data_IF_277769226835
#
_entry.id   IF_277769226835
#
_cell.length_a   1.000
_cell.length_b   1.000
_cell.length_c   1.000
_cell.angle_alpha   90.00
_cell.angle_beta   90.00
_cell.angle_gamma   90.00
#
_symmetry.space_group_name_H-M   'P 1'
#
loop_
_entity.id
_entity.type
_entity.pdbx_description
1 polymer ?
#
# COMPACT_ATOMS: atom_id res chain seq x y z
N UNK A 1 12.61 -6.86 -17.43
CA UNK A 1 12.28 -5.73 -17.70
C UNK A 1 10.55 -6.34 -18.67
N UNK A 2 8.94 -5.85 -17.29
CA UNK A 2 7.91 -6.23 -17.44
C UNK A 2 7.42 -6.30 -18.72
N UNK A 3 7.10 -7.28 -19.53
CA UNK A 3 6.82 -7.72 -20.88
C UNK A 3 5.31 -6.77 -20.90
N UNK A 4 4.61 -6.53 -20.01
CA UNK A 4 3.81 -5.26 -20.11
C UNK A 4 3.99 -3.88 -20.17
N UNK A 5 5.32 -3.71 -20.59
CA UNK A 5 5.29 -2.30 -21.18
C UNK A 5 5.20 -2.19 -22.33
N UNK A 6 5.25 -3.37 -23.12
CA UNK A 6 4.71 -3.58 -24.19
C UNK A 6 3.32 -2.98 -24.72
N UNK A 7 3.16 -3.52 -23.82
CA UNK A 7 1.12 -2.83 -23.77
C UNK A 7 0.70 -1.59 -23.46
N UNK A 8 2.00 -0.43 -22.92
CA UNK A 8 1.74 0.61 -22.26
C UNK A 8 1.20 1.05 -20.87
N UNK A 9 1.04 -0.31 -20.26
CA UNK A 9 0.88 -0.76 -18.49
C UNK A 9 2.35 -0.03 -17.80
N UNK A 10 2.23 0.84 -17.21
CA UNK A 10 2.77 1.19 -16.14
C UNK A 10 2.18 0.82 -15.24
N UNK A 11 3.14 -0.08 -14.58
CA UNK A 11 2.90 -0.40 -12.83
C UNK A 11 3.14 0.45 -11.95
N UNK A 12 3.64 1.87 -11.83
CA UNK A 12 3.55 2.65 -11.05
C UNK A 12 2.52 2.98 -10.56
N UNK A 13 2.13 3.51 -9.40
CA UNK A 13 0.99 4.27 -9.03
C UNK A 13 1.02 5.81 -9.45
N UNK A 14 -0.07 6.41 -10.24
CA UNK A 14 -0.22 7.04 -10.39
C UNK A 14 0.31 9.17 -9.57
N UNK A 15 0.56 10.33 -9.95
CA UNK A 15 1.00 10.84 -8.88
C UNK A 15 0.31 11.01 -7.49
N UNK A 16 -1.60 10.79 -7.54
CA UNK A 16 -2.14 11.11 -6.45
C UNK A 16 -1.74 10.08 -5.57
N UNK A 17 -1.52 9.29 -5.71
CA UNK A 17 -0.86 7.92 -4.14
C UNK A 17 0.64 9.13 -3.94
N UNK A 18 1.42 9.13 -4.59
CA UNK A 18 2.27 9.91 -4.14
C UNK A 18 1.87 10.90 -3.17
N UNK A 19 1.05 11.84 -3.62
CA UNK A 19 0.46 13.17 -3.09
C UNK A 19 -0.41 13.19 -1.92
N UNK A 20 -1.00 11.72 -1.68
CA UNK A 20 -1.44 11.60 -0.72
C UNK A 20 -0.51 11.06 0.56
N UNK A 21 0.31 10.24 -0.30
CA UNK A 21 0.84 9.69 1.86
C UNK A 21 2.31 10.55 1.51
N UNK A 22 2.88 12.01 0.43
CA UNK A 22 3.84 12.65 0.86
C UNK A 22 2.74 13.80 1.96
N UNK A 23 1.74 14.18 1.19
CA UNK A 23 0.89 14.96 2.84
C UNK A 23 0.62 14.47 3.88
N UNK A 24 0.58 13.36 4.17
CA UNK A 24 0.22 12.52 5.51
C UNK A 24 1.53 12.45 5.94
N UNK A 25 2.38 11.94 5.56
CA UNK A 25 3.81 12.23 6.38
C UNK A 25 4.22 13.23 6.82
N UNK A 26 4.19 14.53 6.12
CA UNK A 26 4.52 15.95 6.62
C UNK A 26 3.98 16.57 7.40
N UNK A 27 2.23 16.09 7.83
CA UNK A 27 1.28 16.45 8.54
C UNK A 27 1.80 15.46 9.54
N UNK A 28 2.09 14.29 9.73
CA UNK A 28 2.94 13.51 10.85
C UNK A 28 3.94 13.86 11.30
N UNK A 29 4.93 14.45 10.90
CA UNK A 29 6.09 14.82 11.36
C UNK A 29 5.60 16.54 11.96
N UNK A 30 5.03 17.23 11.70
CA UNK A 30 4.36 18.34 12.37
C UNK A 30 3.80 17.47 13.50
N UNK A 31 2.93 16.95 13.26
CA UNK A 31 1.80 16.71 14.51
C UNK A 31 2.33 15.54 15.73
N UNK A 32 3.43 14.84 15.54
CA UNK A 32 4.17 13.99 16.53
C UNK A 32 4.51 14.89 17.66
N UNK A 33 4.62 16.07 17.62
CA UNK A 33 5.59 16.49 18.74
C UNK A 33 4.27 17.66 19.18
N UNK A 34 3.14 17.30 19.02
CA UNK A 34 1.68 17.88 19.95
C UNK A 34 1.16 16.80 21.01
N UNK A 35 1.26 16.82 22.11
CA UNK A 35 0.66 16.44 23.16
C UNK A 35 -1.07 15.93 23.17
N UNK A 36 -1.44 16.59 22.47
CA UNK A 36 -2.91 16.70 21.90
C UNK A 36 -3.39 15.40 21.25
N UNK A 37 -2.14 14.81 20.33
CA UNK A 37 -2.29 14.00 19.49
C UNK A 37 -2.50 12.57 19.80
N UNK A 38 -3.30 12.08 19.82
CA UNK A 38 -3.39 10.30 20.35
C UNK A 38 -3.36 9.58 19.39
N UNK A 39 -1.98 8.43 19.51
CA UNK A 39 -2.16 7.26 18.97
C UNK A 39 -3.05 6.57 18.17
N UNK A 40 -4.13 6.47 19.05
CA UNK A 40 -5.43 5.98 17.93
C UNK A 40 -5.71 6.69 16.82
N UNK A 41 -6.09 7.89 16.92
CA UNK A 41 -6.33 9.01 16.24
C UNK A 41 -5.31 9.03 15.09
N UNK A 42 -4.02 8.88 15.26
CA UNK A 42 -3.09 8.97 14.64
C UNK A 42 -2.96 7.26 13.19
N UNK A 43 -2.63 6.21 13.89
CA UNK A 43 -2.96 5.12 13.66
C UNK A 43 -4.28 5.02 12.77
N UNK A 44 -5.26 5.17 12.86
CA UNK A 44 -6.50 5.41 11.98
C UNK A 44 -6.35 6.15 11.12
N UNK A 45 -5.42 7.67 10.84
CA UNK A 45 -5.48 8.95 10.11
C UNK A 45 -4.40 7.80 9.05
N UNK A 46 -2.90 7.17 9.65
CA UNK A 46 -2.58 6.46 8.26
C UNK A 46 -3.15 5.25 7.57
N UNK A 47 -4.00 4.24 8.66
CA UNK A 47 -4.84 3.26 7.95
C UNK A 47 -5.38 3.51 6.87
N UNK A 48 -6.13 4.93 7.14
CA UNK A 48 -7.39 5.45 6.28
C UNK A 48 -6.40 6.06 4.83
N UNK A 49 -5.37 6.19 4.99
CA UNK A 49 -3.94 6.82 4.31
C UNK A 49 -3.78 5.64 3.08
N UNK A 50 -3.16 5.14 3.52
CA UNK A 50 -2.86 3.48 3.46
C UNK A 50 -4.23 2.95 2.08
N UNK A 51 -5.25 2.87 2.86
CA UNK A 51 -6.55 2.13 2.01
C UNK A 51 -6.70 3.18 1.09
N UNK A 52 -7.04 4.19 0.99
CA UNK A 52 -7.29 5.22 -0.25
C UNK A 52 -5.79 5.03 -0.85
N UNK A 53 -5.10 4.94 -0.56
CA UNK A 53 -3.80 4.56 -1.40
C UNK A 53 -3.66 3.72 -2.42
N UNK A 54 -4.04 2.38 -1.89
CA UNK A 54 -4.06 0.96 -1.96
C UNK A 54 -5.50 1.13 -3.14
N UNK A 55 -6.50 1.40 -2.20
CA UNK A 55 -7.86 1.72 -3.19
C UNK A 55 -7.73 2.28 -4.66
N UNK A 56 -7.09 3.31 -4.49
CA UNK A 56 -7.05 3.86 -5.64
C UNK A 56 -6.05 2.93 -7.04
N UNK A 57 -4.65 2.73 -6.40
CA UNK A 57 -4.47 1.89 -6.96
C UNK A 57 -4.54 0.31 -7.46
N UNK A 58 -5.03 -0.23 -7.20
CA UNK A 58 -6.12 -1.20 -7.60
C UNK A 58 -7.17 -0.68 -8.60
N UNK A 59 -8.09 0.62 -8.25
CA UNK A 59 -8.40 0.89 -9.50
C UNK A 59 -8.13 0.84 -10.67
N UNK A 60 -6.91 2.23 -10.72
CA UNK A 60 -6.04 1.75 -11.63
C UNK A 60 -5.57 0.20 -12.26
N UNK A 61 -5.18 -0.48 -11.84
CA UNK A 61 -4.63 -1.79 -12.35
C UNK A 61 -5.76 -2.36 -12.99
N UNK A 62 -7.42 -2.74 -12.39
CA UNK A 62 -8.62 -2.99 -12.89
C UNK A 62 -8.54 -1.92 -14.51
N UNK A 63 -8.26 -0.64 -14.38
CA UNK A 63 -8.72 0.15 -15.43
C UNK A 63 -7.44 -0.55 -16.61
N UNK A 64 -6.07 -0.45 -16.39
CA UNK A 64 -5.05 -1.09 -16.95
C UNK A 64 -5.90 -2.43 -17.68
N UNK A 65 -6.14 -3.46 -16.83
CA UNK A 65 -5.88 -4.49 -17.01
C UNK A 65 -7.56 -4.65 -18.10
N UNK A 66 -8.52 -4.28 -17.87
CA UNK A 66 -9.68 -4.24 -18.67
C UNK A 66 -9.05 -3.57 -20.31
N UNK A 67 -8.36 -2.50 -20.45
CA UNK A 67 -7.58 -2.12 -21.60
C UNK A 67 -6.89 -2.91 -22.25
N UNK A 68 -5.63 -4.05 -21.09
CA UNK A 68 -5.08 -5.28 -22.01
C UNK A 68 -6.15 -6.10 -22.56
N UNK A 69 -7.06 -6.79 -22.13
CA UNK A 69 -8.26 -7.40 -22.58
C UNK A 69 -8.98 -6.84 -23.98
N UNK A 70 -9.23 -5.54 -23.72
CA UNK A 70 -9.85 -4.93 -25.17
C UNK A 70 -8.63 -5.04 -25.67
N UNK A 71 -7.21 -5.23 -25.93
CA UNK A 71 -6.28 -4.60 -26.92
C UNK A 71 -5.96 -6.10 -27.47
N UNK A 72 -6.41 -7.60 -27.01
CA UNK A 72 -5.87 -8.60 -27.44
C UNK A 72 -7.40 -9.05 -28.50
N UNK A 73 -6.43 -9.38 -29.72
CA UNK A 73 -7.36 -9.35 -30.92
C UNK A 73 -8.21 -10.85 -30.76
N UNK A 74 -9.06 -10.32 -30.81
CA UNK A 74 -10.26 -11.62 -31.10
C UNK A 74 -9.97 -12.26 -31.90
N UNK A 75 -10.61 -14.02 -31.66
CA UNK A 75 -10.41 -14.77 -31.74
C UNK A 75 -11.03 -14.83 -33.24
N UNK A 76 -9.96 -15.04 -34.65
CA UNK A 76 -10.58 -14.96 -35.62
C UNK A 76 -10.72 -16.61 -36.65
N UNK A 77 -11.42 -16.99 -37.82
CA UNK A 77 -11.20 -18.01 -38.67
C UNK A 77 -9.69 -18.08 -38.62
N UNK A 78 -8.96 -17.34 -39.41
CA UNK A 78 -7.73 -17.72 -39.75
C UNK A 78 -6.67 -17.52 -38.34
N UNK A 79 -6.93 -17.07 -37.18
CA UNK A 79 -6.34 -17.14 -36.17
C UNK A 79 -7.11 -17.64 -34.72
N UNK A 80 -7.74 -18.68 -34.20
CA UNK A 80 -8.80 -19.56 -33.61
C UNK A 80 -8.41 -18.87 -31.99
N UNK A 81 -7.16 -18.47 -32.02
CA UNK A 81 -6.67 -18.47 -30.14
C UNK A 81 -5.53 -17.49 -30.29
N UNK A 82 -6.18 -16.62 -29.24
CA UNK A 82 -5.80 -15.29 -28.86
C UNK A 82 -4.03 -15.61 -28.56
N UNK A 83 -2.74 -14.45 -28.89
CA UNK A 83 -1.78 -14.49 -28.95
C UNK A 83 -0.94 -15.30 -27.35
N UNK A 84 -0.19 -16.22 -27.10
CA UNK A 84 0.18 -16.81 -25.88
C UNK A 84 0.53 -15.46 -25.06
N UNK A 85 1.04 -14.56 -25.47
CA UNK A 85 2.28 -13.51 -24.72
C UNK A 85 0.61 -12.25 -23.89
N UNK A 86 0.14 -12.36 -24.90
CA UNK A 86 -0.98 -11.51 -24.38
C UNK A 86 -2.24 -12.07 -23.04
N UNK A 87 -2.32 -13.75 -23.49
CA UNK A 87 -2.92 -13.84 -22.24
C UNK A 87 -1.76 -14.00 -21.00
N UNK A 88 -0.66 -14.54 -21.26
CA UNK A 88 0.36 -14.37 -20.05
C UNK A 88 0.20 -13.22 -19.05
N UNK A 89 0.57 -11.85 -20.06
CA UNK A 89 0.31 -10.43 -19.21
C UNK A 89 -0.81 -10.17 -18.62
N UNK A 90 -2.21 -10.37 -19.46
CA UNK A 90 -3.35 -10.27 -18.61
C UNK A 90 -3.17 -11.21 -16.76
N UNK A 91 -2.52 -12.20 -17.38
CA UNK A 91 -2.68 -13.62 -15.53
C UNK A 91 -1.57 -12.95 -14.84
N UNK A 92 -0.50 -12.59 -15.90
CA UNK A 92 0.16 -11.64 -14.75
C UNK A 92 0.15 -10.95 -13.88
N UNK A 93 -0.68 -9.96 -14.74
CA UNK A 93 -1.59 -8.37 -13.56
C UNK A 93 -2.86 -9.09 -12.86
N UNK A 94 -3.84 -10.16 -13.34
CA UNK A 94 -4.49 -10.31 -12.52
C UNK A 94 -3.43 -10.89 -11.05
N UNK A 95 -2.80 -11.71 -11.05
CA UNK A 95 -1.79 -12.36 -10.13
C UNK A 95 -1.30 -11.02 -9.21
N UNK A 96 -0.92 -9.89 -9.98
CA UNK A 96 -0.24 -8.68 -9.19
C UNK A 96 -1.56 -8.09 -8.59
N UNK A 97 -2.80 -7.52 -9.26
CA UNK A 97 -3.87 -7.64 -8.34
C UNK A 97 -4.60 -7.89 -7.39
N UNK A 98 -4.72 -9.23 -7.27
CA UNK A 98 -4.84 -9.91 -5.97
C UNK A 98 -3.73 -9.59 -4.92
N UNK A 99 -2.40 -9.63 -5.45
CA UNK A 99 -1.32 -9.35 -4.33
C UNK A 99 -1.75 -8.27 -3.82
N UNK A 100 -1.82 -6.93 -4.82
CA UNK A 100 -1.80 -5.31 -3.65
C UNK A 100 -2.98 -5.72 -2.94
N UNK A 101 -4.34 -6.78 -3.17
CA UNK A 101 -5.23 -6.94 -2.00
C UNK A 101 -5.01 -7.45 -0.97
N UNK A 102 -4.13 -8.62 -1.28
CA UNK A 102 -3.63 -8.94 -0.06
C UNK A 102 -2.97 -8.14 0.77
N UNK A 103 -1.80 -7.46 0.31
CA UNK A 103 -1.15 -6.88 1.78
C UNK A 103 -2.22 -5.00 1.80
N UNK A 104 -3.35 -4.76 1.28
CA UNK A 104 -4.49 -3.93 1.66
C UNK A 104 -5.24 -4.89 2.55
N UNK A 105 -5.44 -6.28 2.37
CA UNK A 105 -5.71 -6.35 4.00
C UNK A 105 -5.02 -6.43 5.10
N UNK A 106 -4.02 -7.02 4.90
CA UNK A 106 -2.95 -6.80 6.43
C UNK A 106 -3.26 -5.25 6.40
N UNK A 107 -2.64 -4.44 5.77
CA UNK A 107 -2.83 -2.78 6.24
C UNK A 107 -4.42 -2.37 6.87
N UNK A 108 -5.70 -3.47 6.51
CA UNK A 108 -6.79 -3.43 6.55
C UNK A 108 -7.17 -4.23 8.43
N UNK A 109 -6.19 -5.07 8.58
CA UNK A 109 -6.13 -5.74 9.84
C UNK A 109 -5.58 -5.07 10.82
N UNK A 110 -4.37 -4.13 10.72
CA UNK A 110 -3.62 -2.96 11.48
C UNK A 110 -4.56 -2.95 13.24
N UNK A 111 -4.51 -3.63 14.39
CA UNK A 111 -4.81 -3.38 15.38
C UNK A 111 -4.72 -1.46 15.74
N UNK A 112 -5.56 -1.67 16.31
CA UNK A 112 -6.42 -0.24 16.72
C UNK A 112 -5.46 0.22 17.99
N UNK A 113 -4.55 1.28 18.38
CA UNK A 113 -4.37 1.34 19.99
C UNK A 113 -6.25 1.91 20.64
N UNK A 114 -5.72 1.64 21.94
CA UNK A 114 -6.56 2.29 23.02
C UNK A 114 -6.77 4.09 22.96
N UNK A 115 -7.78 4.40 23.12
CA UNK A 115 -8.37 6.38 23.38
C UNK A 115 -6.99 6.66 24.26
N UNK A 116 -6.47 5.81 25.08
CA UNK A 116 -6.17 6.44 26.83
C UNK A 116 -4.53 6.38 26.40
N UNK A 117 -4.14 5.48 25.46
CA UNK A 117 -2.52 5.34 24.63
C UNK A 117 -1.84 6.43 24.63
N UNK A 118 -1.24 7.65 25.51
CA UNK A 118 -0.43 8.83 25.38
C UNK A 118 1.48 8.55 25.37
N UNK A 119 1.56 8.78 24.40
CA UNK A 119 3.28 8.42 24.14
C UNK A 119 3.95 9.55 25.01
N UNK A 120 3.38 10.07 25.79
CA UNK A 120 4.01 11.51 26.56
C UNK A 120 4.10 10.99 28.02
N UNK A 121 5.64 10.99 28.63
CA UNK A 121 5.71 11.02 29.90
C UNK A 121 6.53 9.84 30.28
N UNK A 122 7.07 8.94 29.48
CA UNK A 122 7.64 7.48 30.35
C UNK A 122 8.66 7.43 28.71
N UNK A 123 10.02 7.01 29.14
CA UNK A 123 11.43 6.85 27.85
C UNK A 123 10.85 5.78 27.08
N UNK A 124 10.09 4.30 27.40
CA UNK A 124 9.59 3.44 26.79
C UNK A 124 8.73 3.64 26.25
N UNK A 125 7.98 4.93 26.12
CA UNK A 125 6.73 5.08 24.87
C UNK A 125 7.29 5.80 24.03
N UNK A 126 7.48 6.97 24.39
CA UNK A 126 8.51 7.61 23.47
C UNK A 126 9.98 7.04 22.55
N UNK A 127 10.59 6.08 23.08
CA UNK A 127 11.35 4.93 22.21
C UNK A 127 10.44 4.39 21.32
N UNK A 128 9.15 3.40 21.37
CA UNK A 128 7.77 3.02 21.13
C UNK A 128 7.24 4.01 19.99
N UNK A 129 7.50 4.85 20.10
CA UNK A 129 6.90 5.79 19.08
C UNK A 129 7.95 6.48 18.36
N UNK A 130 9.26 6.61 18.80
CA UNK A 130 10.01 6.34 17.50
C UNK A 130 10.34 5.35 16.48
N UNK A 131 9.70 4.37 16.90
CA UNK A 131 9.84 2.96 15.88
C UNK A 131 9.35 3.18 15.09
N UNK A 132 7.61 2.77 15.52
CA UNK A 132 6.47 3.77 15.06
C UNK A 132 6.56 4.28 13.55
N UNK A 133 6.83 5.51 13.99
CA UNK A 133 7.71 6.77 12.94
C UNK A 133 8.36 6.18 11.88
N UNK A 134 9.56 5.42 12.28
CA UNK A 134 10.16 4.81 11.14
C UNK A 134 9.51 4.12 10.51
N UNK A 135 8.83 3.10 11.01
CA UNK A 135 8.36 1.94 10.09
C UNK A 135 7.38 3.09 8.96
N UNK A 136 6.62 3.64 9.93
CA UNK A 136 5.62 4.58 9.10
C UNK A 136 6.32 5.20 7.85
N UNK A 137 7.55 6.05 8.10
CA UNK A 137 8.53 6.55 7.24
C UNK A 137 8.58 5.51 6.13
N UNK A 138 9.03 4.92 6.50
CA UNK A 138 9.72 3.01 5.75
C UNK A 138 8.14 2.87 4.56
N UNK A 139 6.90 2.74 5.16
CA UNK A 139 6.19 1.99 4.43
C UNK A 139 5.69 3.20 3.63
N UNK A 140 5.45 4.91 3.97
CA UNK A 140 5.20 5.60 2.93
C UNK A 140 6.45 5.40 1.67
N UNK A 141 7.43 5.49 1.64
CA UNK A 141 8.73 5.50 1.22
C UNK A 141 8.74 4.16 0.06
N UNK A 142 8.26 3.45 0.44
CA UNK A 142 7.58 1.84 -0.40
C UNK A 142 6.99 1.88 -1.16
N UNK A 143 5.66 2.67 -0.87
CA UNK A 143 4.98 3.28 -1.65
C UNK A 143 4.47 4.11 -2.50
N UNK A 144 5.95 5.02 -2.83
CA UNK A 144 6.09 5.87 -3.95
C UNK A 144 6.41 5.05 -4.63
N UNK A 145 7.05 3.85 -4.73
CA UNK A 145 7.46 3.43 -6.45
C UNK A 145 7.41 1.82 -6.06
N UNK A 146 5.48 1.27 -6.24
CA UNK A 146 5.16 0.69 -6.08
C UNK A 146 4.94 -0.25 -7.49
N UNK A 147 5.91 -1.71 -7.32
CA UNK A 147 6.05 -2.46 -8.45
C UNK A 147 5.86 -3.86 -7.77
N UNK A 148 6.09 -4.93 -8.38
CA UNK A 148 6.25 -6.20 -7.62
C UNK A 148 7.42 -6.73 -6.40
N UNK A 149 8.23 -5.95 -6.65
CA UNK A 149 9.53 -5.86 -5.69
C UNK A 149 9.29 -5.29 -4.18
N UNK A 150 8.72 -3.74 -4.81
CA UNK A 150 8.47 -2.91 -3.43
C UNK A 150 7.16 -3.55 -2.85
N UNK A 151 5.95 -4.06 -3.45
CA UNK A 151 4.83 -4.82 -2.60
C UNK A 151 4.99 -5.71 -1.61
N UNK A 152 6.16 -6.23 -2.23
CA UNK A 152 6.19 -7.74 -0.67
C UNK A 152 7.03 -6.72 0.21
N UNK A 153 8.06 -5.51 0.10
CA UNK A 153 9.01 -5.32 1.10
C UNK A 153 7.26 -4.40 1.96
N UNK A 154 6.63 -3.86 1.35
CA UNK A 154 5.57 -3.32 1.92
C UNK A 154 4.65 -4.16 2.85
N UNK A 155 4.81 -5.33 2.07
CA UNK A 155 4.00 -6.46 3.46
C UNK A 155 4.92 -6.49 4.33
N UNK A 156 5.89 -6.97 4.32
CA UNK A 156 6.90 -7.25 5.49
C UNK A 156 7.35 -6.13 6.33
N UNK A 157 7.18 -4.52 5.80
CA UNK A 157 6.79 -3.92 6.85
C UNK A 157 5.49 -3.67 7.33
N UNK A 158 4.38 -3.64 6.70
CA UNK A 158 3.48 -3.92 7.61
C UNK A 158 3.22 -4.54 8.73
N UNK A 159 3.75 -6.01 8.47
CA UNK A 159 3.49 -6.90 9.23
C UNK A 159 4.56 -6.29 10.80
N UNK A 160 5.57 -5.85 10.48
CA UNK A 160 6.23 -5.44 11.40
C UNK A 160 5.53 -4.91 12.40
N UNK A 161 5.06 -3.71 11.37
CA UNK A 161 4.17 -2.29 12.17
C UNK A 161 3.19 -2.72 13.23
N UNK A 162 2.49 -3.58 12.91
CA UNK A 162 1.30 -4.60 13.20
C UNK A 162 1.75 -5.28 14.57
N UNK A 163 3.22 -5.94 14.49
CA UNK A 163 3.64 -6.50 15.83
C UNK A 163 4.22 -5.65 16.42
N UNK A 164 4.22 -4.56 16.46
CA UNK A 164 4.51 -2.89 17.47
C UNK A 164 3.23 -2.41 17.81
N UNK A 165 2.16 -1.75 17.02
CA UNK A 165 0.87 -1.77 17.62
C UNK A 165 -0.04 -2.67 18.48
N UNK A 166 0.66 -4.18 18.27
CA UNK A 166 0.11 -5.13 19.32
C UNK A 166 0.76 -5.07 20.25
N UNK A 167 1.57 -4.99 20.65
CA UNK A 167 2.06 -4.77 22.40
C UNK A 167 1.45 -3.40 22.77
N UNK A 168 1.26 -2.13 22.17
CA UNK A 168 0.70 -1.09 22.68
C UNK A 168 -0.71 -2.08 23.09
N UNK A 169 -1.55 -2.90 22.46
CA UNK A 169 -2.65 -3.01 22.80
C UNK A 169 -2.88 -4.52 23.77
N UNK A 170 -2.17 -4.95 24.83
CA UNK A 170 -1.65 -6.24 24.94
C UNK A 170 -1.75 -5.33 26.69
N UNK A 171 -2.34 -5.77 27.74
CA UNK A 171 -2.38 -5.16 28.72
C UNK A 171 -1.48 -5.43 29.87
#
# INVERSE_FOLDING_TARGET
MSDLMKYGIALAPRGVVNELLTGWMNAWFINVKDPKYRLRERSRALHNAIDNALGQYLAQLRQDLKKLRQALPEPTRENPYPPLEGLAAVKEMEQYIRRVEQVRTIALSAPIPPDEYVFHGTADNEQMLYELLAVDGEIATAMQSMDETTIDQIEAILVRRNALLQQCTTP
#
